data_IF_942707738992
#
_entry.id   IF_942707738992
#
_cell.length_a   1.000
_cell.length_b   1.000
_cell.length_c   1.000
_cell.angle_alpha   90.00
_cell.angle_beta   90.00
_cell.angle_gamma   90.00
#
_symmetry.space_group_name_H-M   'P 1'
#
loop_
_entity.id
_entity.type
_entity.pdbx_description
1 polymer ?
#
# COMPACT_ATOMS: atom_id res chain seq x y z
N UNK A 1 -38.84 -24.13 65.40
CA UNK A 1 -37.72 -23.85 66.68
C UNK A 1 -36.38 -24.53 66.37
N UNK A 2 -35.26 -23.89 65.91
CA UNK A 2 -33.92 -23.52 66.52
C UNK A 2 -33.26 -22.77 65.33
N UNK A 3 -32.95 -21.64 66.60
CA UNK A 3 -31.76 -20.53 65.97
C UNK A 3 -30.87 -21.68 66.88
N UNK A 4 -29.44 -21.08 66.06
CA UNK A 4 -28.67 -20.28 65.45
C UNK A 4 -27.04 -21.00 65.39
N UNK A 5 -26.54 -20.16 64.40
CA UNK A 5 -24.86 -19.61 64.76
C UNK A 5 -24.70 -18.86 63.28
N UNK A 6 -23.99 -17.71 63.51
CA UNK A 6 -23.04 -16.42 62.91
C UNK A 6 -21.70 -17.27 63.41
N UNK A 7 -21.26 -17.65 62.12
CA UNK A 7 -19.76 -17.01 62.09
C UNK A 7 -19.23 -16.20 61.11
N UNK A 8 -18.91 -15.16 60.86
CA UNK A 8 -18.28 -14.05 61.66
C UNK A 8 -16.35 -14.41 61.44
N UNK A 9 -15.97 -13.51 60.55
CA UNK A 9 -14.59 -13.21 59.68
C UNK A 9 -14.61 -13.32 58.24
N UNK A 10 -13.78 -12.10 58.25
CA UNK A 10 -12.99 -11.55 57.26
C UNK A 10 -13.72 -10.75 56.18
N UNK A 11 -13.85 -9.27 56.43
CA UNK A 11 -13.67 -8.24 55.37
C UNK A 11 -12.03 -7.86 55.22
N UNK A 12 -11.51 -8.39 53.90
CA UNK A 12 -10.93 -8.38 53.44
C UNK A 12 -10.36 -9.20 52.06
N UNK A 13 -11.02 -8.51 51.09
CA UNK A 13 -10.65 -8.95 49.67
C UNK A 13 -11.35 -7.83 48.50
N UNK A 14 -11.90 -6.77 48.85
CA UNK A 14 -13.05 -6.49 47.97
C UNK A 14 -12.23 -4.79 47.17
N UNK A 15 -11.22 -4.52 47.40
CA UNK A 15 -10.18 -3.56 46.90
C UNK A 15 -8.68 -3.50 46.34
N UNK A 16 -8.50 -5.07 45.72
CA UNK A 16 -7.09 -5.32 44.93
C UNK A 16 -7.30 -5.31 44.16
N UNK A 17 -8.71 -5.35 43.07
CA UNK A 17 -8.77 -5.48 41.72
C UNK A 17 -8.01 -3.88 40.82
N UNK A 18 -8.48 -3.24 41.60
CA UNK A 18 -8.25 -1.76 40.41
C UNK A 18 -6.58 -1.44 40.57
N UNK A 19 -6.31 -1.41 41.76
CA UNK A 19 -4.71 -1.03 42.06
C UNK A 19 -3.86 -1.75 41.16
N UNK A 20 -4.49 -3.57 40.92
CA UNK A 20 -3.33 -4.05 40.48
C UNK A 20 -3.38 -4.16 38.94
N UNK A 21 -4.47 -3.64 38.63
CA UNK A 21 -4.46 -2.98 36.79
C UNK A 21 -3.49 -1.60 36.61
N UNK A 22 -3.67 -1.01 37.55
CA UNK A 22 -2.93 0.57 37.38
C UNK A 22 -1.52 0.15 37.37
N UNK A 23 -0.97 -1.05 38.02
CA UNK A 23 0.19 -1.86 38.13
C UNK A 23 0.69 -2.15 36.67
N UNK A 24 0.10 -2.67 36.29
CA UNK A 24 0.14 -3.46 35.35
C UNK A 24 0.53 -2.21 33.88
N UNK A 25 -0.53 -1.36 33.84
CA UNK A 25 -0.03 -0.62 33.15
C UNK A 25 1.18 0.66 32.99
N UNK A 26 1.15 0.66 34.45
CA UNK A 26 2.51 1.61 34.37
C UNK A 26 3.85 0.23 33.85
N UNK A 27 4.00 -1.05 34.55
CA UNK A 27 4.74 -1.79 33.91
C UNK A 27 4.97 -1.83 32.32
N UNK A 28 3.81 -1.46 31.82
CA UNK A 28 3.83 -1.53 30.43
C UNK A 28 4.84 -0.40 30.22
N UNK A 29 4.13 0.94 30.57
CA UNK A 29 4.84 2.07 30.08
C UNK A 29 6.17 2.24 30.47
N UNK A 30 6.59 1.76 31.46
CA UNK A 30 8.47 1.58 31.95
C UNK A 30 8.62 0.62 30.72
N UNK A 31 8.18 -0.34 29.97
CA UNK A 31 9.11 -1.32 29.48
C UNK A 31 8.77 -0.26 27.77
N UNK A 32 8.40 0.66 27.59
CA UNK A 32 8.54 1.30 26.21
C UNK A 32 9.57 2.71 26.25
N UNK A 33 9.98 2.75 27.43
CA UNK A 33 10.68 3.88 28.28
C UNK A 33 12.09 3.60 27.48
N UNK A 34 12.90 2.10 28.06
CA UNK A 34 14.15 1.78 27.98
C UNK A 34 15.02 1.09 26.77
N UNK A 35 14.29 1.50 25.45
CA UNK A 35 15.08 0.77 24.42
C UNK A 35 14.58 1.93 23.25
N UNK A 36 15.33 2.93 23.66
CA UNK A 36 16.09 4.50 22.78
C UNK A 36 17.48 4.18 23.38
N UNK A 37 18.83 3.73 21.84
CA UNK A 37 19.53 3.72 21.87
C UNK A 37 20.21 5.35 21.54
N UNK A 38 20.14 6.24 22.45
CA UNK A 38 20.88 7.51 22.02
C UNK A 38 22.03 7.38 21.23
N UNK A 39 22.47 8.46 20.64
CA UNK A 39 23.52 9.09 19.29
C UNK A 39 23.37 7.90 18.23
N UNK A 40 22.87 8.72 17.13
CA UNK A 40 23.15 8.36 16.06
C UNK A 40 24.77 9.35 15.83
N UNK A 41 25.98 9.03 15.79
CA UNK A 41 27.11 9.52 15.48
C UNK A 41 26.64 10.06 13.65
N UNK A 42 26.42 10.94 13.29
CA UNK A 42 26.33 11.57 11.82
C UNK A 42 27.84 10.82 11.35
N UNK A 43 28.18 10.11 11.27
CA UNK A 43 29.40 10.11 10.08
C UNK A 43 29.31 11.34 8.75
N UNK A 44 30.20 11.42 8.62
CA UNK A 44 30.50 12.33 7.32
C UNK A 44 30.46 11.72 6.17
N UNK A 45 29.23 11.45 5.87
CA UNK A 45 29.88 10.81 4.38
C UNK A 45 29.91 11.61 3.02
N UNK A 46 30.78 11.35 2.90
CA UNK A 46 31.42 11.92 1.77
C UNK A 46 30.72 12.16 0.58
N UNK A 47 30.99 13.85 0.39
CA UNK A 47 29.75 14.50 -0.81
C UNK A 47 30.24 13.78 -2.31
N UNK A 48 29.47 12.77 -2.72
CA UNK A 48 29.15 12.97 -4.32
C UNK A 48 27.68 13.03 -4.43
N UNK A 49 27.25 14.50 -3.50
CA UNK A 49 25.81 14.58 -4.09
C UNK A 49 26.08 15.07 -5.34
N UNK A 50 25.76 14.98 -6.30
CA UNK A 50 25.36 16.01 -8.05
C UNK A 50 24.54 17.24 -7.50
N UNK A 51 24.69 17.98 -7.01
CA UNK A 51 23.11 19.15 -7.21
C UNK A 51 22.45 19.46 -8.53
N UNK A 52 21.90 19.80 -7.77
CA UNK A 52 20.78 20.72 -9.26
C UNK A 52 21.58 21.07 -10.20
N UNK A 53 22.61 22.40 -10.09
CA UNK A 53 23.43 22.81 -11.05
C UNK A 53 24.08 22.37 -11.65
N UNK A 54 24.67 20.55 -11.26
CA UNK A 54 25.14 19.88 -12.18
C UNK A 54 24.58 19.81 -13.33
N UNK A 55 23.46 19.32 -13.10
CA UNK A 55 22.27 19.02 -14.25
C UNK A 55 22.23 20.58 -15.39
N UNK A 56 22.15 21.83 -15.22
CA UNK A 56 21.81 23.01 -15.81
C UNK A 56 23.40 23.32 -16.38
N UNK A 57 24.68 22.54 -15.60
CA UNK A 57 25.85 23.29 -16.52
C UNK A 57 25.79 22.47 -17.31
N UNK A 58 25.15 21.18 -17.78
CA UNK A 58 25.70 20.22 -18.58
C UNK A 58 25.16 20.61 -20.19
N UNK A 59 23.51 21.26 -20.13
CA UNK A 59 22.95 21.79 -21.16
C UNK A 59 23.70 23.01 -21.72
N UNK A 60 24.64 23.80 -21.53
CA UNK A 60 24.60 24.92 -21.56
C UNK A 60 25.98 25.65 -23.15
N UNK A 61 26.24 24.40 -22.91
CA UNK A 61 27.72 24.67 -24.03
C UNK A 61 27.42 24.48 -25.44
N UNK A 62 25.85 24.14 -25.92
CA UNK A 62 26.00 24.24 -27.30
C UNK A 62 24.78 24.61 -27.43
N UNK A 63 24.63 26.37 -27.80
CA UNK A 63 23.76 27.01 -28.80
C UNK A 63 24.08 28.02 -29.23
N UNK A 64 25.19 27.93 -30.37
CA UNK A 64 25.24 29.39 -30.92
C UNK A 64 24.20 30.01 -31.49
N UNK A 65 24.20 30.79 -31.51
CA UNK A 65 22.65 32.23 -31.61
C UNK A 65 22.09 32.10 -32.83
N UNK A 66 21.45 31.62 -33.36
CA UNK A 66 20.84 32.11 -35.13
C UNK A 66 20.02 33.23 -34.11
N UNK A 67 20.02 34.25 -34.97
CA UNK A 67 19.20 35.56 -34.63
C UNK A 67 18.05 35.65 -35.64
N UNK A 68 16.85 35.57 -35.13
CA UNK A 68 15.51 35.40 -35.94
C UNK A 68 14.62 35.39 -35.06
N UNK A 69 13.93 36.57 -33.69
CA UNK A 69 12.96 36.60 -33.33
C UNK A 69 12.80 35.72 -32.19
N UNK A 70 12.27 36.30 -30.82
CA UNK A 70 11.96 35.42 -29.54
C UNK A 70 10.59 34.86 -30.12
N UNK A 71 10.79 33.85 -29.69
CA UNK A 71 9.13 32.50 -29.36
C UNK A 71 8.64 33.61 -28.30
N UNK A 72 7.96 34.63 -28.32
CA UNK A 72 7.15 35.13 -26.69
C UNK A 72 6.48 34.18 -26.26
N UNK A 73 6.92 32.59 -25.77
CA UNK A 73 6.30 31.96 -25.09
C UNK A 73 7.58 30.86 -24.41
N UNK A 74 8.18 31.39 -23.66
CA UNK A 74 9.19 30.77 -23.03
C UNK A 74 8.04 30.23 -21.73
N UNK A 75 8.01 28.91 -22.30
CA UNK A 75 7.72 27.69 -21.52
C UNK A 75 8.16 28.14 -20.24
N UNK A 76 7.06 28.60 -18.82
CA UNK A 76 7.72 28.47 -17.57
C UNK A 76 8.22 27.49 -17.45
N UNK A 77 9.35 26.62 -17.28
CA UNK A 77 9.86 25.02 -17.14
C UNK A 77 9.99 25.14 -15.91
N UNK A 78 9.92 25.88 -15.00
CA UNK A 78 9.15 25.75 -13.65
C UNK A 78 8.00 25.42 -12.62
N UNK A 79 7.43 25.97 -13.97
CA UNK A 79 4.97 25.60 -14.03
C UNK A 79 5.67 24.11 -14.12
N UNK A 80 6.41 23.80 -15.35
CA UNK A 80 6.18 22.56 -15.83
C UNK A 80 6.53 21.31 -14.98
N UNK A 81 7.76 21.20 -14.27
CA UNK A 81 8.35 20.92 -13.33
C UNK A 81 7.71 20.93 -12.48
N UNK A 82 6.79 21.84 -11.67
CA UNK A 82 6.17 21.74 -10.80
C UNK A 82 4.36 21.19 -10.94
N UNK A 83 3.93 21.11 -12.13
CA UNK A 83 2.85 20.49 -12.49
C UNK A 83 3.49 18.64 -12.47
N UNK A 84 4.58 18.59 -12.97
CA UNK A 84 5.13 17.70 -13.35
C UNK A 84 5.15 16.47 -11.98
N UNK A 85 5.81 17.11 -10.70
CA UNK A 85 5.96 16.74 -9.49
C UNK A 85 4.52 16.74 -8.81
N UNK A 86 3.49 17.72 -9.19
CA UNK A 86 2.06 17.89 -8.48
C UNK A 86 1.23 16.86 -9.11
N UNK A 87 1.51 16.57 -10.13
CA UNK A 87 0.70 14.98 -11.30
C UNK A 87 1.44 13.94 -10.32
N UNK A 88 2.50 13.79 -10.25
CA UNK A 88 3.50 12.69 -9.95
C UNK A 88 3.23 12.24 -8.24
N UNK A 89 2.84 13.47 -7.50
CA UNK A 89 2.21 13.41 -6.01
C UNK A 89 0.72 13.31 -6.04
N UNK A 90 -0.22 13.25 -6.97
CA UNK A 90 -1.75 13.23 -7.19
C UNK A 90 -2.47 12.03 -6.49
N UNK A 91 -3.25 12.08 -5.62
CA UNK A 91 -3.81 11.68 -4.76
C UNK A 91 -4.55 10.25 -5.52
N UNK A 92 -4.46 9.04 -4.95
CA UNK A 92 -5.36 7.98 -5.45
C UNK A 92 -6.38 7.91 -5.81
N UNK A 93 -6.78 8.43 -7.03
CA UNK A 93 -8.69 8.78 -7.72
C UNK A 93 -9.32 8.05 -7.39
N UNK A 94 -9.27 6.68 -7.49
CA UNK A 94 -9.89 5.41 -7.69
C UNK A 94 -10.11 5.05 -5.81
N UNK A 95 -9.34 5.20 -4.72
CA UNK A 95 -9.31 4.95 -3.59
C UNK A 95 -10.06 6.65 -3.12
N UNK A 96 -10.12 7.41 -3.29
CA UNK A 96 -11.05 8.77 -2.71
C UNK A 96 -12.35 8.32 -3.35
N UNK A 97 -12.33 8.26 -4.77
CA UNK A 97 -13.69 7.84 -5.77
C UNK A 97 -14.78 6.67 -5.08
N UNK A 98 -13.50 5.66 -4.74
CA UNK A 98 -14.16 4.24 -3.83
C UNK A 98 -15.31 4.55 -2.31
N UNK A 99 -14.58 6.26 -1.62
CA UNK A 99 -14.97 5.80 -0.33
C UNK A 99 -16.22 7.22 -0.53
N UNK A 100 -16.29 7.61 -1.40
CA UNK A 100 -18.11 8.73 -2.15
C UNK A 100 -19.10 7.41 -2.30
N UNK A 101 -20.10 7.90 -1.61
CA UNK A 101 -21.46 7.08 -2.00
C UNK A 101 -21.64 6.81 -3.28
N UNK A 102 -21.51 8.46 -4.02
CA UNK A 102 -21.69 8.84 -5.09
C UNK A 102 -21.23 7.94 -6.76
N UNK A 103 -20.06 7.62 -6.05
CA UNK A 103 -19.06 6.79 -7.17
C UNK A 103 -18.79 5.50 -6.62
N UNK A 104 -18.50 5.15 -5.46
CA UNK A 104 -18.37 3.59 -5.16
C UNK A 104 -18.86 2.68 -5.84
N UNK A 105 -20.33 2.51 -6.29
CA UNK A 105 -20.57 1.52 -7.18
C UNK A 105 -19.90 1.09 -8.95
N UNK A 106 -19.88 2.49 -9.38
CA UNK A 106 -18.98 2.65 -10.58
C UNK A 106 -17.65 2.02 -10.39
N UNK A 107 -16.93 2.37 -9.22
CA UNK A 107 -15.53 1.85 -8.71
C UNK A 107 -15.35 0.32 -8.96
N UNK A 108 -16.74 -0.33 -7.94
CA UNK A 108 -16.72 -1.36 -7.92
C UNK A 108 -17.03 -2.64 -8.76
N UNK A 109 -17.70 -1.59 -9.60
CA UNK A 109 -17.80 -2.46 -11.37
C UNK A 109 -17.05 -2.51 -12.46
N UNK A 110 -16.14 -1.33 -12.15
CA UNK A 110 -15.00 -1.71 -13.12
C UNK A 110 -14.03 -2.76 -12.28
N UNK A 111 -13.78 -2.92 -11.40
CA UNK A 111 -12.66 -3.68 -10.53
C UNK A 111 -13.43 -4.88 -10.91
N UNK A 112 -14.40 -5.01 -10.86
CA UNK A 112 -15.49 -6.54 -11.27
C UNK A 112 -15.09 -7.00 -12.56
N UNK A 113 -14.93 -5.74 -13.64
CA UNK A 113 -14.88 -6.49 -15.17
C UNK A 113 -13.42 -6.63 -15.28
N UNK A 114 -12.65 -5.93 -14.24
CA UNK A 114 -10.99 -6.15 -14.40
C UNK A 114 -10.79 -7.82 -13.92
N UNK A 115 -11.63 -8.06 -12.84
CA UNK A 115 -11.05 -9.32 -12.20
C UNK A 115 -11.59 -10.87 -12.89
N UNK A 116 -12.73 -10.08 -12.98
CA UNK A 116 -14.37 -11.31 -13.62
C UNK A 116 -14.48 -12.03 -12.18
N UNK A 117 -14.29 -11.69 -10.86
CA UNK A 117 -14.96 -11.92 -9.97
C UNK A 117 -15.05 -11.42 -8.98
N UNK A 118 -16.31 -11.00 -8.44
CA UNK A 118 -16.63 -10.24 -7.23
C UNK A 118 -16.33 -10.14 -6.01
N UNK A 119 -16.21 -11.19 -5.95
CA UNK A 119 -15.68 -12.01 -4.04
C UNK A 119 -14.23 -11.23 -4.09
N UNK A 120 -12.94 -11.60 -5.32
CA UNK A 120 -12.12 -11.15 -5.13
C UNK A 120 -11.48 -9.35 -5.73
N UNK A 121 -12.96 -8.58 -6.15
CA UNK A 121 -13.01 -7.69 -6.24
C UNK A 121 -13.26 -6.98 -5.16
N UNK A 122 -14.20 -7.37 -4.00
CA UNK A 122 -14.43 -6.84 -2.89
C UNK A 122 -13.34 -6.97 -1.73
N UNK A 123 -13.02 -7.77 -1.73
CA UNK A 123 -11.61 -8.53 -0.70
C UNK A 123 -10.60 -7.42 -0.96
N UNK A 124 -10.02 -7.33 -2.16
CA UNK A 124 -8.90 -6.34 -2.87
C UNK A 124 -9.52 -4.66 -2.07
N UNK A 125 -10.45 -4.18 -2.78
CA UNK A 125 -11.45 -3.06 -2.75
C UNK A 125 -11.49 -2.33 -0.91
N UNK A 126 -11.63 -3.76 0.28
CA UNK A 126 -11.78 -3.58 1.13
C UNK A 126 -10.67 -2.89 2.05
N UNK A 127 -9.79 -4.34 1.80
CA UNK A 127 -8.17 -4.42 2.47
C UNK A 127 -7.65 -3.01 1.29
N UNK A 128 -7.65 -2.54 0.92
CA UNK A 128 -6.75 -1.87 0.14
C UNK A 128 -7.53 -0.38 0.66
N UNK A 129 -8.67 -0.39 0.83
CA UNK A 129 -9.46 0.98 1.53
C UNK A 129 -8.97 0.58 3.15
N UNK A 130 -8.50 -0.01 3.83
CA UNK A 130 -8.50 -0.08 5.51
C UNK A 130 -6.92 0.19 5.59
N UNK A 131 -6.15 -0.44 4.65
CA UNK A 131 -4.89 -0.01 4.81
C UNK A 131 -4.01 1.06 4.10
N UNK A 132 -5.41 1.98 3.79
CA UNK A 132 -4.89 3.31 2.48
C UNK A 132 -3.72 3.17 1.43
N UNK A 133 -4.20 2.28 0.75
CA UNK A 133 -3.00 1.67 -0.73
C UNK A 133 -4.34 2.02 -1.60
N UNK A 134 -3.50 2.75 -2.70
CA UNK A 134 -3.30 2.59 -3.99
C UNK A 134 -4.11 1.79 -4.45
N UNK A 135 -5.51 1.77 -5.26
CA UNK A 135 -6.68 0.77 -5.72
C UNK A 135 -5.86 0.13 -6.88
N UNK A 136 -5.17 1.25 -7.90
CA UNK A 136 -4.80 0.55 -9.09
C UNK A 136 -2.81 -0.51 -8.60
N UNK A 137 -2.54 0.03 -7.56
CA UNK A 137 -1.18 -0.78 -6.94
C UNK A 137 -1.52 -2.33 -6.66
N UNK A 138 -2.89 -1.96 -5.77
CA UNK A 138 -3.44 -3.20 -4.71
C UNK A 138 -3.84 -4.45 -5.86
N UNK A 139 -5.04 -4.09 -6.91
CA UNK A 139 -5.25 -5.01 -8.18
C UNK A 139 -3.95 -5.10 -8.93
N UNK A 140 -2.70 -4.34 -9.63
CA UNK A 140 -2.06 -4.81 -10.39
C UNK A 140 -1.07 -5.99 -9.62
N UNK A 141 -0.53 -5.73 -7.98
CA UNK A 141 -0.16 -6.90 -7.35
C UNK A 141 -0.83 -8.15 -7.40
N UNK A 142 -2.12 -8.22 -7.17
CA UNK A 142 -2.90 -9.76 -7.31
C UNK A 142 -2.78 -9.90 -8.96
N UNK A 143 -2.74 -9.18 -9.80
CA UNK A 143 -2.56 -9.68 -10.76
C UNK A 143 -1.31 -10.42 -11.03
N UNK A 144 -0.16 -9.92 -10.41
CA UNK A 144 1.06 -9.86 -11.07
C UNK A 144 1.41 -11.37 -10.15
N UNK A 145 0.90 -11.73 -8.91
CA UNK A 145 0.99 -12.65 -8.11
C UNK A 145 -0.08 -13.60 -8.21
N UNK A 146 -1.02 -13.70 -8.69
CA UNK A 146 -1.80 -14.82 -9.31
C UNK A 146 -2.85 -14.74 -10.31
N UNK A 147 -2.83 -13.45 -11.24
CA UNK A 147 -3.57 -13.26 -12.11
C UNK A 147 -5.06 -13.46 -11.49
N UNK A 148 -5.40 -12.79 -10.59
CA UNK A 148 -6.23 -12.87 -9.73
C UNK A 148 -7.12 -14.15 -9.53
N UNK A 149 -6.13 -15.46 -9.47
CA UNK A 149 -6.67 -16.87 -8.93
C UNK A 149 -6.52 -16.95 -7.71
N UNK A 150 -7.37 -17.04 -7.11
CA UNK A 150 -7.69 -17.78 -5.68
C UNK A 150 -6.60 -18.90 -5.32
N UNK A 151 -7.15 -19.83 -6.18
CA UNK A 151 -6.61 -21.27 -5.89
C UNK A 151 -4.91 -20.90 -6.61
N UNK A 152 -4.03 -20.18 -6.72
CA UNK A 152 -2.99 -20.18 -7.67
C UNK A 152 -1.95 -20.87 -6.50
N UNK A 153 -0.87 -21.41 -6.71
CA UNK A 153 0.10 -21.99 -6.20
C UNK A 153 1.13 -22.24 -6.75
N UNK A 154 2.52 -22.08 -6.23
CA UNK A 154 4.07 -21.91 -6.61
C UNK A 154 4.49 -22.31 -5.34
N UNK A 155 5.53 -22.86 -6.19
CA UNK A 155 6.84 -23.68 -4.96
C UNK A 155 8.62 -23.29 -5.19
N UNK A 156 8.80 -23.18 -4.16
CA UNK A 156 10.43 -22.40 -3.73
C UNK A 156 11.09 -23.76 -3.80
N UNK A 157 11.91 -23.14 -3.91
CA UNK A 157 13.41 -24.20 -3.95
C UNK A 157 13.69 -24.55 -2.47
N UNK A 158 13.21 -23.63 -1.38
CA UNK A 158 13.76 -23.85 -0.06
C UNK A 158 12.47 -24.58 0.32
N UNK A 159 11.50 -25.80 -0.31
CA UNK A 159 10.21 -26.16 0.25
C UNK A 159 9.25 -25.09 1.01
N UNK A 160 9.03 -24.10 0.67
CA UNK A 160 8.25 -23.29 0.91
C UNK A 160 7.51 -23.13 -0.32
N UNK A 161 5.93 -22.48 -0.27
CA UNK A 161 5.39 -22.69 -1.17
C UNK A 161 4.11 -21.37 -0.98
N UNK A 162 4.26 -20.48 -2.16
CA UNK A 162 3.35 -19.37 -2.43
C UNK A 162 2.12 -19.55 -2.30
N UNK A 163 0.24 -19.15 -1.79
CA UNK A 163 -0.23 -19.31 -2.24
C UNK A 163 -1.38 -18.09 -2.36
N UNK A 164 -2.82 -18.57 -3.45
CA UNK A 164 -3.75 -17.85 -3.05
C UNK A 164 -3.45 -16.30 -3.52
N UNK A 165 -4.44 -15.49 -3.45
CA UNK A 165 -4.67 -14.47 -4.25
C UNK A 165 -3.36 -13.41 -4.34
N UNK A 166 -2.69 -13.18 -3.55
CA UNK A 166 -1.20 -12.60 -2.75
C UNK A 166 -0.21 -13.52 -2.89
N UNK A 167 0.17 -14.46 -3.07
CA UNK A 167 0.66 -15.26 -3.20
C UNK A 167 1.67 -15.57 -1.86
N UNK A 168 0.72 -15.80 -0.81
CA UNK A 168 1.43 -15.84 0.68
C UNK A 168 2.44 -16.54 1.05
N UNK A 169 3.25 -16.93 1.42
CA UNK A 169 4.13 -18.07 1.50
C UNK A 169 3.96 -18.71 3.28
N UNK A 170 4.16 -19.66 2.68
CA UNK A 170 3.83 -20.75 3.85
C UNK A 170 4.83 -21.24 5.10
N UNK A 171 6.24 -20.00 4.78
CA UNK A 171 6.52 -20.11 6.13
C UNK A 171 6.57 -18.74 6.93
N UNK A 172 6.26 -17.68 6.33
CA UNK A 172 5.57 -16.60 6.47
C UNK A 172 4.34 -16.97 7.78
N UNK A 173 3.16 -17.72 7.22
CA UNK A 173 2.21 -18.30 8.25
C UNK A 173 2.37 -19.48 8.00
N UNK A 174 2.76 -20.18 9.24
CA UNK A 174 3.12 -21.35 9.71
C UNK A 174 1.74 -21.92 10.23
N UNK A 175 1.11 -21.38 10.58
CA UNK A 175 -0.38 -21.64 11.21
C UNK A 175 -1.92 -21.52 10.39
N UNK A 176 -1.46 -21.04 9.22
CA UNK A 176 -2.89 -21.36 7.86
C UNK A 176 -3.04 -22.38 7.93
N UNK A 177 -4.37 -22.67 7.54
CA UNK A 177 -4.44 -24.15 6.55
C UNK A 177 -4.94 -23.77 4.88
N UNK A 178 -4.87 -24.70 4.06
CA UNK A 178 -4.46 -24.32 2.90
C UNK A 178 -6.03 -23.59 2.20
N UNK A 179 -7.15 -23.98 2.85
CA UNK A 179 -8.14 -23.00 3.11
C UNK A 179 -8.17 -21.77 3.65
N UNK A 180 -7.81 -21.16 4.18
CA UNK A 180 -7.02 -19.92 4.63
C UNK A 180 -6.36 -19.13 3.69
N UNK A 181 -4.87 -20.02 3.28
CA UNK A 181 -4.34 -19.08 1.75
C UNK A 181 -5.45 -18.85 0.71
N UNK A 182 -6.02 -19.80 0.19
CA UNK A 182 -7.29 -19.63 -1.13
C UNK A 182 -8.58 -19.09 -0.19
N UNK A 183 -8.62 -18.69 0.83
CA UNK A 183 -10.00 -17.18 0.68
C UNK A 183 -9.50 -16.27 0.61
N UNK A 184 -10.10 -15.28 -0.53
CA UNK A 184 -9.67 -13.81 -0.84
C UNK A 184 -9.77 -12.65 0.03
N UNK A 185 -10.72 -12.91 0.76
CA UNK A 185 -10.53 -12.03 2.06
C UNK A 185 -9.07 -12.27 2.89
N UNK A 186 -8.77 -13.36 3.36
CA UNK A 186 -7.78 -13.50 4.08
C UNK A 186 -6.87 -13.42 3.73
N UNK A 187 -6.36 -13.84 1.99
CA UNK A 187 -5.28 -13.34 1.19
C UNK A 187 -4.97 -12.32 1.03
N UNK A 188 -6.32 -11.27 1.13
CA UNK A 188 -6.01 -9.83 0.55
C UNK A 188 -5.73 -9.18 1.66
N UNK A 189 -6.65 -9.51 3.12
CA UNK A 189 -6.26 -8.77 4.02
C UNK A 189 -4.48 -8.83 4.65
N UNK A 190 -3.87 -10.22 4.78
CA UNK A 190 -2.29 -10.67 4.92
C UNK A 190 -1.53 -10.06 3.56
N UNK A 191 -2.08 -10.08 2.42
CA UNK A 191 -0.71 -9.31 1.30
C UNK A 191 -0.84 -7.72 1.48
N UNK A 192 -2.61 -7.43 1.40
CA UNK A 192 -2.08 -5.83 1.38
C UNK A 192 -1.70 -5.08 2.84
N UNK A 193 -1.62 -5.56 4.21
CA UNK A 193 -1.07 -5.79 5.21
C UNK A 193 0.17 -5.56 4.97
N UNK A 194 0.65 -6.35 4.63
CA UNK A 194 2.22 -6.89 4.21
C UNK A 194 2.81 -5.52 3.33
N UNK A 195 2.06 -5.61 2.22
CA UNK A 195 2.78 -4.12 1.29
C UNK A 195 2.03 -3.04 1.94
N UNK A 196 1.64 -2.41 2.81
CA UNK A 196 1.26 -1.29 3.60
C UNK A 196 2.94 -1.52 4.44
N UNK A 197 3.29 -2.32 5.18
CA UNK A 197 4.25 -2.37 5.92
C UNK A 197 5.25 -2.26 5.31
N UNK A 198 5.55 -2.55 3.86
CA UNK A 198 6.66 -2.40 2.69
C UNK A 198 6.17 -1.03 2.31
N UNK A 199 5.28 -0.35 1.94
CA UNK A 199 5.60 1.10 1.88
C UNK A 199 6.49 1.36 2.48
N UNK A 200 5.53 1.57 4.26
CA UNK A 200 5.96 2.52 5.06
C UNK A 200 7.66 1.80 5.27
N UNK A 201 8.09 1.01 5.03
CA UNK A 201 9.47 0.63 5.61
C UNK A 201 10.67 1.46 4.23
N UNK A 202 10.02 1.19 2.64
CA UNK A 202 10.75 1.48 1.44
C UNK A 202 10.66 3.03 1.10
N UNK A 203 9.68 3.30 2.02
CA UNK A 203 10.10 5.34 1.21
C UNK A 203 9.50 5.16 0.26
N UNK A 204 9.27 4.40 -0.70
CA UNK A 204 8.48 4.65 -2.34
C UNK A 204 8.09 3.46 -2.80
N UNK A 205 6.90 3.43 -3.82
CA UNK A 205 6.63 2.30 -4.07
C UNK A 205 7.29 1.21 -4.85
N UNK A 206 8.95 1.80 -5.34
CA UNK A 206 9.27 0.61 -6.25
C UNK A 206 10.46 -0.31 -5.63
N UNK A 207 10.68 0.29 -4.01
CA UNK A 207 11.39 -0.29 -2.67
C UNK A 207 10.43 -1.00 -2.00
N UNK A 208 9.07 -0.80 -1.97
CA UNK A 208 8.27 -1.15 -1.09
C UNK A 208 7.75 -2.85 -1.98
N UNK A 209 7.78 -2.50 -3.72
CA UNK A 209 7.44 -3.73 -4.15
C UNK A 209 8.20 -5.03 -4.13
N UNK A 210 9.83 -4.14 -4.18
CA UNK A 210 10.90 -4.69 -4.20
C UNK A 210 10.89 -5.59 -2.53
N UNK A 211 10.63 -5.23 -1.54
CA UNK A 211 11.02 -5.48 -0.13
C UNK A 211 9.55 -6.57 -0.31
N UNK A 212 8.57 -6.70 -1.01
CA UNK A 212 7.52 -7.34 -0.95
C UNK A 212 7.90 -9.01 -1.70
N UNK A 213 8.58 -8.39 -2.72
CA UNK A 213 8.93 -10.19 -3.66
C UNK A 213 10.28 -10.86 -3.15
N UNK A 214 11.39 -9.68 -2.78
CA UNK A 214 12.58 -10.00 -2.37
C UNK A 214 13.17 -10.32 -0.56
N UNK A 215 11.61 -10.00 0.09
CA UNK A 215 12.00 -9.45 1.63
C UNK A 215 12.84 -8.13 1.70
N UNK A 216 12.85 -7.72 3.20
CA UNK A 216 13.20 -6.39 3.26
C UNK A 216 14.85 -6.15 3.31
N UNK A 217 15.40 -7.53 4.29
CA UNK A 217 16.50 -7.61 4.29
C UNK A 217 17.37 -7.58 3.19
N UNK A 218 17.35 -8.37 2.23
CA UNK A 218 17.83 -8.10 0.70
C UNK A 218 17.60 -6.76 -0.27
N UNK A 219 17.01 -6.22 0.08
CA UNK A 219 16.65 -4.30 -0.53
C UNK A 219 17.48 -3.81 0.43
N UNK A 220 17.67 -3.56 1.88
CA UNK A 220 17.96 -3.07 2.48
C UNK A 220 19.66 -3.35 2.00
N UNK A 221 20.32 -4.51 2.17
CA UNK A 221 21.23 -4.79 1.76
C UNK A 221 22.22 -4.63 0.39
N UNK A 222 21.01 -3.68 -0.68
CA UNK A 222 21.19 -3.40 -2.10
C UNK A 222 21.57 -4.83 -2.76
N UNK A 223 20.97 -5.86 -2.40
CA UNK A 223 21.33 -7.29 -2.82
C UNK A 223 19.56 -7.52 -4.04
N UNK A 224 18.82 -6.62 -4.54
CA UNK A 224 17.73 -6.94 -4.98
C UNK A 224 17.93 -7.54 -6.59
N UNK A 225 17.31 -8.86 -6.60
CA UNK A 225 17.58 -9.58 -7.87
C UNK A 225 17.23 -9.09 -9.26
N UNK A 226 17.83 -8.81 -10.61
CA UNK A 226 16.99 -8.82 -11.87
C UNK A 226 15.29 -9.12 -12.29
N UNK A 227 15.03 -10.19 -11.40
CA UNK A 227 14.26 -10.76 -11.41
C UNK A 227 12.99 -10.02 -11.18
N UNK A 228 13.37 -9.48 -9.70
CA UNK A 228 12.51 -8.89 -9.06
C UNK A 228 12.45 -7.78 -9.65
N UNK A 229 13.18 -6.98 -10.37
CA UNK A 229 13.00 -5.80 -11.26
C UNK A 229 12.46 -5.54 -12.21
N UNK A 230 12.26 -7.19 -12.72
CA UNK A 230 11.16 -7.55 -14.20
C UNK A 230 9.86 -7.35 -13.24
N UNK A 231 9.69 -8.14 -12.18
CA UNK A 231 8.43 -8.43 -11.64
C UNK A 231 7.86 -6.70 -11.51
N UNK A 232 8.33 -5.99 -10.66
CA UNK A 232 7.67 -4.44 -10.28
C UNK A 232 7.77 -3.71 -11.73
N UNK A 233 8.69 -3.91 -12.82
CA UNK A 233 8.43 -3.44 -13.85
C UNK A 233 6.96 -3.74 -14.65
N UNK A 234 6.83 -5.17 -14.53
CA UNK A 234 5.28 -5.74 -14.54
C UNK A 234 4.24 -4.90 -13.65
N UNK A 235 4.52 -4.71 -12.53
CA UNK A 235 3.25 -4.17 -12.14
C UNK A 235 2.83 -3.21 -12.36
N UNK A 236 4.13 -2.21 -12.23
CA UNK A 236 3.85 -0.40 -12.60
C UNK A 236 3.07 -0.44 -13.85
N UNK A 237 3.73 -1.32 -14.86
CA UNK A 237 3.07 -1.14 -16.58
C UNK A 237 1.63 -1.34 -16.25
N UNK A 238 1.38 -2.57 -15.38
CA UNK A 238 -0.11 -2.85 -15.68
C UNK A 238 -1.00 -1.88 -14.88
N UNK A 239 -0.52 -1.12 -13.26
CA UNK A 239 -0.61 0.05 -12.38
C UNK A 239 -1.17 0.78 -13.47
N UNK A 240 -0.16 1.67 -14.28
CA UNK A 240 -0.70 3.08 -15.07
C UNK A 240 -1.72 2.47 -16.22
N UNK A 241 -1.62 0.95 -16.99
CA UNK A 241 -2.66 0.95 -17.44
C UNK A 241 -3.95 0.81 -17.05
N UNK A 242 -4.23 0.51 -15.92
CA UNK A 242 -5.35 0.39 -14.73
C UNK A 242 -6.01 1.78 -14.65
N UNK A 243 -4.99 3.18 -14.11
CA UNK A 243 -4.97 4.51 -13.89
C UNK A 243 -5.66 4.80 -14.83
N UNK A 244 -5.28 4.92 -16.87
CA UNK A 244 -5.86 5.24 -17.57
C UNK A 244 -6.79 5.23 -17.91
N UNK A 245 -7.28 3.58 -17.78
CA UNK A 245 -8.51 2.67 -17.90
C UNK A 245 -9.72 3.51 -16.93
N UNK A 246 -9.19 3.50 -15.91
CA UNK A 246 -10.24 4.18 -14.59
C UNK A 246 -10.07 5.43 -15.07
N UNK A 247 -9.46 6.42 -15.09
CA UNK A 247 -9.59 7.47 -15.79
C UNK A 247 -10.43 7.53 -16.59
N UNK A 248 -10.54 6.82 -18.41
CA UNK A 248 -11.65 7.26 -18.96
C UNK A 248 -12.69 6.50 -18.79
N UNK A 249 -13.17 5.52 -17.94
CA UNK A 249 -14.07 4.82 -17.83
C UNK A 249 -14.89 5.16 -16.42
N UNK A 250 -14.35 5.47 -15.44
CA UNK A 250 -14.94 5.85 -13.91
C UNK A 250 -14.50 7.74 -14.08
N UNK A 251 -13.06 7.81 -13.82
CA UNK A 251 -13.51 9.25 -13.41
C UNK A 251 -13.49 10.48 -14.18
N UNK A 252 -14.05 10.44 -15.83
CA UNK A 252 -14.32 11.07 -16.45
C UNK A 252 -15.75 11.48 -16.40
N UNK A 253 -16.62 10.53 -16.26
CA UNK A 253 -18.09 10.83 -15.62
C UNK A 253 -18.44 11.79 -14.70
N UNK A 254 -17.65 11.11 -13.78
CA UNK A 254 -17.70 12.07 -12.42
C UNK A 254 -17.25 13.85 -12.44
N UNK A 255 -15.78 13.95 -13.57
CA UNK A 255 -15.37 15.02 -13.70
C UNK A 255 -16.66 16.36 -14.36
N UNK A 256 -17.30 15.48 -15.37
CA UNK A 256 -18.00 16.42 -15.72
C UNK A 256 -18.97 16.90 -15.67
N UNK A 257 -19.19 16.77 -14.20
CA UNK A 257 -20.97 16.92 -13.81
C UNK A 257 -22.10 16.50 -14.87
N UNK A 258 -21.99 15.28 -15.14
CA UNK A 258 -23.24 14.34 -16.14
C UNK A 258 -24.12 14.15 -15.26
N UNK A 259 -24.56 14.69 -14.19
CA UNK A 259 -25.45 13.77 -13.27
C UNK A 259 -26.32 13.02 -13.43
N UNK A 260 -26.90 12.84 -14.77
CA UNK A 260 -27.53 11.88 -15.12
C UNK A 260 -27.38 10.56 -15.60
N UNK A 261 -25.77 10.85 -16.30
CA UNK A 261 -24.98 9.48 -16.59
C UNK A 261 -24.44 8.75 -15.46
N UNK A 262 -23.83 9.20 -14.38
CA UNK A 262 -23.28 8.80 -13.63
C UNK A 262 -24.58 7.59 -12.61
N UNK A 263 -25.53 8.06 -12.68
CA UNK A 263 -26.87 7.49 -12.08
C UNK A 263 -27.07 5.86 -12.51
N UNK A 264 -26.84 5.84 -13.73
CA UNK A 264 -27.28 5.00 -15.26
C UNK A 264 -25.80 4.04 -14.94
N UNK A 265 -24.60 4.13 -14.60
CA UNK A 265 -23.65 3.28 -14.02
C UNK A 265 -24.34 2.82 -12.70
N UNK A 266 -24.59 3.05 -11.86
CA UNK A 266 -24.83 2.97 -10.95
C UNK A 266 -26.01 1.76 -10.65
N UNK A 267 -27.01 1.86 -11.54
CA UNK A 267 -28.31 0.91 -11.62
C UNK A 267 -28.15 0.26 -12.67
N UNK A 268 -27.39 -0.17 -13.42
CA UNK A 268 -27.76 -1.78 -14.32
C UNK A 268 -26.74 -3.07 -13.75
N UNK A 269 -27.89 -3.36 -12.98
CA UNK A 269 -28.15 -4.72 -12.52
C UNK A 269 -28.07 -5.60 -13.88
#
# INVERSE_FOLDING_TARGET
>A
MHLTKMNGGNAAGIFAGPMIFILLFFAAALCVGFFIPQTIVVGKADADIRTEQDWLESGAQNQAAVPGKPLEYALNQSAFHQEISTKGAQTDSGLEMYRKLISRNAVVSFYEEITGDRDVTLAILEYADLYDIPLSLAFSLAFNESRYKVQAVNGNKNASVDRGLFQLNSQAFPGFSEEDFFNPYISAKQGLAFLRYCLDTGGNEISALAMYNAGTHRVRSNGTPQMTLNHISNIITYKRGLEDMFDVKVASVFRSGKDANALAYAGKR
#
